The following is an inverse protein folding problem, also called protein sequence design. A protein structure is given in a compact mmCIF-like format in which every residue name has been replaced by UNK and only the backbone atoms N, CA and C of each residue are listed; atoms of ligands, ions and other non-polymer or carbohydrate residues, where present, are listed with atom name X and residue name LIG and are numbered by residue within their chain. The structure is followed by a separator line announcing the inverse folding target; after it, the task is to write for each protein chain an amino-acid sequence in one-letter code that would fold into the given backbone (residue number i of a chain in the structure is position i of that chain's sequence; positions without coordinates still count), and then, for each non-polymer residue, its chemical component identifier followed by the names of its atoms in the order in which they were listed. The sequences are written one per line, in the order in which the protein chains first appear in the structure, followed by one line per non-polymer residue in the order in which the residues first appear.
data_IF_986680891275
#
_entry.id   IF_986680891275
#
_cell.length_a   1.000
_cell.length_b   1.000
_cell.length_c   1.000
_cell.angle_alpha   90.00
_cell.angle_beta   90.00
_cell.angle_gamma   90.00
#
_symmetry.space_group_name_H-M   'P 1'
#
loop_
_entity.id
_entity.type
_entity.pdbx_description
1 polymer ?
#
# COMPACT_ATOMS: atom_id res chain seq x y z
N UNK A 1 -16.77 4.98 5.06
CA UNK A 1 -16.18 3.65 4.32
C UNK A 1 -14.80 3.75 4.07
N UNK A 2 -14.31 2.65 5.07
CA UNK A 2 -12.82 2.29 5.52
C UNK A 2 -12.58 1.54 4.35
N UNK A 3 -11.22 1.61 3.91
CA UNK A 3 -10.92 0.26 2.86
C UNK A 3 -9.92 -0.53 3.28
N UNK A 4 -10.97 -1.77 3.06
CA UNK A 4 -10.08 -3.02 3.50
C UNK A 4 -9.30 -3.89 3.24
N UNK A 5 -8.04 -3.28 3.42
CA UNK A 5 -6.64 -3.91 2.89
C UNK A 5 -5.61 -4.41 3.88
N UNK A 6 -5.18 -5.45 3.49
CA UNK A 6 -4.00 -6.15 4.25
C UNK A 6 -2.36 -5.57 3.80
N UNK A 7 -1.94 -4.98 4.55
CA UNK A 7 -0.61 -4.37 4.69
C UNK A 7 0.39 -5.00 4.70
N UNK A 8 1.21 -5.32 3.58
CA UNK A 8 2.30 -6.15 4.29
C UNK A 8 3.74 -5.44 4.12
N UNK A 9 5.25 -5.75 4.42
CA UNK A 9 6.42 -5.55 4.13
C UNK A 9 6.94 -7.22 3.56
N UNK A 10 7.27 -6.47 1.87
CA UNK A 10 8.31 -7.10 0.99
C UNK A 10 9.45 -7.04 1.30
N UNK A 11 10.54 -7.74 1.10
CA UNK A 11 12.03 -7.49 1.02
C UNK A 11 12.55 -7.10 -0.09
N UNK A 12 11.50 -6.70 -1.42
CA UNK A 12 12.47 -6.71 -2.51
C UNK A 12 10.61 -5.98 -3.72
N UNK A 13 10.43 -5.50 -4.71
CA UNK A 13 9.67 -5.56 -5.65
C UNK A 13 8.86 -6.87 -5.93
N UNK A 14 9.82 -7.80 -6.34
CA UNK A 14 9.23 -9.09 -7.29
C UNK A 14 8.78 -9.98 -6.13
N UNK A 15 9.62 -9.76 -4.72
CA UNK A 15 8.61 -10.62 -3.98
C UNK A 15 7.10 -10.10 -3.61
N UNK A 16 7.02 -8.60 -3.54
CA UNK A 16 5.89 -8.09 -3.17
C UNK A 16 4.52 -8.43 -4.26
N UNK A 17 5.37 -7.82 -5.71
CA UNK A 17 4.31 -8.41 -6.82
C UNK A 17 3.78 -10.40 -6.86
N UNK A 18 4.79 -11.07 -6.76
CA UNK A 18 3.95 -12.47 -6.55
C UNK A 18 3.21 -12.58 -5.73
N UNK A 19 2.25 -11.95 -5.15
CA UNK A 19 1.67 -11.79 -4.07
C UNK A 19 0.20 -11.12 -4.58
N UNK A 20 -0.34 -10.66 -5.75
CA UNK A 20 -0.93 -10.17 -6.74
C UNK A 20 -1.91 -11.82 -6.38
N UNK A 21 -1.36 -12.61 -6.89
CA UNK A 21 -2.42 -13.75 -7.96
C UNK A 21 -2.25 -14.53 -6.80
N UNK A 22 -1.86 -14.80 -5.21
CA UNK A 22 -1.68 -15.74 -4.35
C UNK A 22 -3.15 -15.31 -3.67
N UNK A 23 -3.87 -16.54 -4.03
CA UNK A 23 -5.03 -17.01 -3.02
C UNK A 23 -4.95 -17.31 -1.50
N UNK A 24 -5.60 -15.85 -1.23
CA UNK A 24 -5.52 -15.17 0.84
C UNK A 24 -4.13 -14.22 0.39
N UNK A 25 -3.30 -14.08 -0.74
CA UNK A 25 -2.86 -12.72 -0.60
C UNK A 25 -1.32 -12.78 0.32
N UNK A 26 -0.23 -11.34 1.21
CA UNK A 26 0.69 -12.03 1.43
C UNK A 26 0.65 -12.74 2.74
N UNK A 27 -0.61 -13.01 3.09
CA UNK A 27 -0.45 -13.99 4.29
C UNK A 27 -0.35 -15.33 4.31
N UNK A 28 -0.58 -15.82 2.96
CA UNK A 28 0.33 -16.93 2.68
C UNK A 28 1.70 -17.16 1.90
N UNK A 29 2.02 -15.97 1.66
CA UNK A 29 3.32 -16.09 1.70
C UNK A 29 4.28 -15.86 2.46
N UNK A 30 3.64 -16.11 3.78
CA UNK A 30 3.99 -15.83 5.08
C UNK A 30 5.17 -14.26 5.37
N UNK A 31 4.61 -13.46 4.92
CA UNK A 31 5.15 -12.03 4.70
C UNK A 31 4.13 -11.24 5.62
N UNK A 32 4.88 -10.69 6.85
CA UNK A 32 4.61 -9.92 7.81
C UNK A 32 3.20 -8.56 7.31
N UNK A 33 2.20 -9.35 7.36
CA UNK A 33 1.03 -8.68 7.18
C UNK A 33 0.66 -7.69 8.74
N UNK A 34 -0.24 -6.40 8.51
CA UNK A 34 -0.37 -5.71 9.62
C UNK A 34 -2.00 -5.51 9.07
N UNK A 35 -3.18 -6.14 10.13
CA UNK A 35 -5.01 -5.82 9.60
C UNK A 35 -4.28 -4.22 10.32
N UNK A 36 -4.57 -3.05 9.39
CA UNK A 36 -5.12 -1.64 9.25
C UNK A 36 -6.72 -1.65 9.00
N UNK A 37 -7.70 -2.31 9.64
CA UNK A 37 -9.38 -2.03 9.43
C UNK A 37 -9.46 -0.83 9.60
N UNK A 38 -9.99 0.10 8.47
CA UNK A 38 -10.10 1.71 8.86
C UNK A 38 -9.38 2.56 8.78
N UNK A 39 -7.71 2.16 8.62
CA UNK A 39 -6.92 2.73 8.79
C UNK A 39 -6.11 2.91 6.98
N UNK A 40 -5.82 4.08 6.24
CA UNK A 40 -5.18 3.82 5.10
C UNK A 40 -3.99 4.57 5.35
N UNK A 41 -3.07 3.69 5.48
CA UNK A 41 -1.27 4.30 5.80
C UNK A 41 -1.32 5.17 5.04
N UNK A 42 -1.57 5.60 3.52
CA UNK A 42 -1.06 6.32 2.16
C UNK A 42 -1.72 7.47 3.19
N UNK A 43 -2.74 7.98 3.60
CA UNK A 43 -3.59 9.03 4.03
C UNK A 43 -3.00 9.36 5.57
N UNK A 44 -2.83 8.42 6.25
CA UNK A 44 -2.14 8.73 7.70
C UNK A 44 -0.60 9.45 7.21
N UNK A 45 0.39 8.31 6.79
CA UNK A 45 1.30 9.08 6.47
C UNK A 45 1.53 10.26 5.56
N UNK A 46 0.94 10.35 4.69
CA UNK A 46 0.82 11.54 3.62
C UNK A 46 0.47 12.73 5.24
N UNK A 47 -0.60 12.84 5.20
CA UNK A 47 -0.96 13.61 6.68
C UNK A 47 0.31 13.57 8.04
N UNK A 48 0.61 13.12 8.50
CA UNK A 48 2.33 12.80 9.07
C UNK A 48 3.20 13.34 8.64
N UNK A 49 3.68 13.64 7.36
CA UNK A 49 5.14 13.83 6.48
C UNK A 49 4.19 15.39 6.33
N UNK A 50 2.72 16.11 6.06
CA UNK A 50 2.71 17.07 5.78
C UNK A 50 2.44 18.07 7.50
N UNK A 51 2.08 17.34 7.92
CA UNK A 51 2.69 18.17 9.66
C UNK A 51 3.71 18.18 10.05
N UNK A 52 5.09 17.56 9.76
CA UNK A 52 6.46 16.91 10.10
C UNK A 52 7.15 17.98 9.23
N UNK A 53 6.38 18.08 7.83
CA UNK A 53 7.40 19.02 6.98
C UNK A 53 6.66 20.52 6.94
N UNK A 54 5.47 20.51 6.91
CA UNK A 54 5.00 21.78 6.45
C UNK A 54 4.20 22.02 5.05
N UNK A 55 4.91 20.72 4.31
CA UNK A 55 4.35 20.37 2.99
C UNK A 55 2.90 20.65 3.01
N UNK A 56 2.46 21.20 1.87
CA UNK A 56 0.72 20.94 1.68
C UNK A 56 0.61 19.59 1.44
N UNK A 57 -0.66 18.86 2.24
CA UNK A 57 -1.16 17.78 1.48
C UNK A 57 -1.32 17.28 0.41
N UNK A 58 -1.93 18.29 -0.04
CA UNK A 58 -2.40 17.95 -1.79
C UNK A 58 -0.80 17.87 -2.68
N UNK A 59 -0.13 17.99 -2.33
CA UNK A 59 1.57 18.44 -2.78
C UNK A 59 1.95 16.95 -2.33
N UNK A 60 1.92 16.63 -0.92
CA UNK A 60 2.58 14.83 -0.43
C UNK A 60 1.74 14.30 -1.52
N UNK A 61 0.69 13.99 -1.70
CA UNK A 61 -0.18 12.98 -2.27
C UNK A 61 0.09 12.95 -3.54
N UNK A 62 0.31 14.37 -4.19
CA UNK A 62 0.46 14.12 -5.61
C UNK A 62 1.52 13.46 -5.88
N UNK A 63 2.50 13.57 -5.08
CA UNK A 63 3.77 13.38 -5.61
C UNK A 63 3.55 11.54 -6.36
N UNK A 64 4.42 11.76 -7.53
CA UNK A 64 4.54 9.88 -8.14
C UNK A 64 5.39 9.50 -7.76
N UNK A 65 4.83 8.43 -7.02
CA UNK A 65 5.21 7.76 -6.11
C UNK A 65 4.99 6.16 -7.28
N UNK A 66 6.18 5.52 -8.06
CA UNK A 66 5.92 4.76 -9.01
C UNK A 66 5.17 3.26 -8.24
N UNK A 67 4.12 2.93 -8.78
CA UNK A 67 3.56 1.77 -8.14
C UNK A 67 4.27 0.54 -8.07
N UNK A 68 4.45 -0.21 -7.17
CA UNK A 68 5.50 -1.08 -7.03
C UNK A 68 4.83 -2.34 -7.78
N UNK A 69 3.72 -2.76 -6.99
CA UNK A 69 3.02 -3.75 -7.53
C UNK A 69 1.38 -3.71 -7.96
N UNK A 70 1.18 -3.10 -9.54
CA UNK A 70 -0.32 -3.32 -9.76
C UNK A 70 -0.53 -4.51 -10.91
N UNK A 71 -1.38 -5.18 -10.77
CA UNK A 71 -2.12 -5.82 -11.81
C UNK A 71 -2.91 -4.82 -12.66
N UNK A 72 -3.41 -4.51 -14.11
CA UNK A 72 -4.44 -4.03 -14.62
C UNK A 72 -5.10 -4.91 -14.82
N UNK A 73 -6.45 -4.49 -14.45
CA UNK A 73 -7.60 -5.65 -14.16
C UNK A 73 -8.22 -5.56 -15.46
N UNK A 74 -7.14 -6.53 -16.73
CA UNK A 74 -7.53 -6.94 -17.67
C UNK A 74 -7.25 -8.25 -18.25
N UNK A 75 -8.18 -8.88 -17.57
CA UNK A 75 -8.07 -10.35 -17.68
C UNK A 75 -9.93 -10.96 -17.61
N UNK A 76 -10.38 -10.68 -19.00
CA UNK A 76 -11.41 -11.53 -19.45
C UNK A 76 -11.48 -13.22 -18.78
#
# INVERSE_FOLDING_TARGET
MGVLFDYFAAPDNDTAAATIDLVGGPSEASLPTVQLKGVDPFVQLGTAESLLTGVDYDTVIARDLAPVAVADAARV
#
